data_IF_464199713012
#
_entry.id   IF_464199713012
#
_cell.length_a   1.000
_cell.length_b   1.000
_cell.length_c   1.000
_cell.angle_alpha   90.00
_cell.angle_beta   90.00
_cell.angle_gamma   90.00
#
_symmetry.space_group_name_H-M   'P 1'
#
loop_
_entity.id
_entity.type
_entity.pdbx_description
1 polymer ?
#
# COMPACT_ATOMS: atom_id res chain seq x y z
N UNK A 1 -1.17 -9.57 -13.02
CA UNK A 1 -2.23 -9.24 -12.76
C UNK A 1 -3.15 -8.12 -13.63
N UNK A 2 -4.30 -7.71 -13.11
CA UNK A 2 -4.83 -6.36 -13.86
C UNK A 2 -5.07 -6.08 -12.87
N UNK A 3 -5.19 -4.79 -12.24
CA UNK A 3 -5.57 -3.89 -11.93
C UNK A 3 -6.45 -2.56 -12.63
N UNK A 4 -7.64 -1.74 -11.88
CA UNK A 4 -7.90 -2.25 -10.30
C UNK A 4 -8.59 -3.70 -10.07
N UNK A 5 -7.74 -3.62 -8.81
CA UNK A 5 -8.51 -4.89 -7.93
C UNK A 5 -8.40 -4.23 -6.41
N UNK A 6 -9.63 -4.65 -5.61
CA UNK A 6 -10.00 -4.82 -4.65
C UNK A 6 -9.51 -5.92 -3.26
N UNK A 7 -9.08 -5.65 -2.71
CA UNK A 7 -8.44 -6.67 -1.48
C UNK A 7 -8.95 -6.13 -0.37
N UNK A 8 -9.37 -7.36 0.96
CA UNK A 8 -9.74 -7.69 2.34
C UNK A 8 -8.71 -7.77 3.06
N UNK A 9 -8.02 -6.50 3.73
CA UNK A 9 -6.97 -6.49 4.44
C UNK A 9 -7.14 -7.34 5.59
N UNK A 10 -6.27 -8.44 6.30
CA UNK A 10 -6.09 -9.43 7.35
C UNK A 10 -5.84 -8.64 8.07
N UNK A 11 -6.47 -8.23 9.71
CA UNK A 11 -6.44 -7.46 10.19
C UNK A 11 -5.08 -7.53 11.54
N UNK A 12 -5.05 -9.25 11.23
CA UNK A 12 -3.96 -9.82 11.92
C UNK A 12 -2.75 -9.89 11.22
N UNK A 13 -2.59 -9.57 10.37
CA UNK A 13 -1.63 -9.63 8.88
C UNK A 13 -0.15 -8.46 9.83
N UNK A 14 0.84 -9.40 9.57
CA UNK A 14 2.06 -8.53 9.98
C UNK A 14 1.79 -7.22 9.87
N UNK A 15 2.36 -6.42 10.72
CA UNK A 15 2.36 -4.92 10.72
C UNK A 15 3.37 -4.56 9.62
N UNK A 16 2.96 -3.33 8.78
CA UNK A 16 4.21 -2.46 7.89
C UNK A 16 5.01 -1.88 8.92
N UNK A 17 6.43 -2.13 8.79
CA UNK A 17 7.55 -1.27 9.58
C UNK A 17 8.06 -0.77 8.22
N UNK A 18 8.06 0.79 8.47
CA UNK A 18 8.95 1.00 7.58
C UNK A 18 11.12 1.02 7.43
N UNK A 19 11.63 0.57 6.41
CA UNK A 19 12.90 0.26 6.38
C UNK A 19 13.69 1.73 5.78
N UNK A 20 14.03 2.50 6.53
CA UNK A 20 14.71 3.87 5.70
C UNK A 20 16.25 3.05 5.10
N UNK A 21 16.47 2.44 5.30
CA UNK A 21 17.57 1.84 4.61
C UNK A 21 17.15 0.46 3.19
N UNK A 22 16.04 0.59 3.55
CA UNK A 22 15.33 -0.71 2.01
C UNK A 22 15.68 0.08 0.57
N UNK A 23 16.11 -0.62 -0.45
CA UNK A 23 16.61 0.18 -1.53
C UNK A 23 15.90 0.14 -2.50
N UNK A 24 14.51 -0.36 -2.73
CA UNK A 24 13.26 -0.01 -3.07
C UNK A 24 12.12 0.40 -2.31
N UNK A 25 11.25 0.60 -2.93
CA UNK A 25 9.86 1.10 -2.70
C UNK A 25 8.71 0.52 -3.37
N UNK A 26 7.52 0.91 -3.13
CA UNK A 26 5.91 0.49 -3.59
C UNK A 26 5.31 1.85 -4.01
N UNK A 27 5.50 1.82 -5.18
CA UNK A 27 4.43 3.29 -5.65
C UNK A 27 3.44 2.71 -6.24
N UNK A 28 1.95 3.60 -5.25
CA UNK A 28 0.77 2.94 -5.63
C UNK A 28 -0.37 4.02 -5.65
N UNK A 29 -1.14 3.83 -6.07
CA UNK A 29 -2.60 4.55 -5.90
C UNK A 29 -3.86 3.40 -5.54
N UNK A 30 -4.26 4.03 -4.71
CA UNK A 30 -5.59 3.48 -3.36
C UNK A 30 -6.80 4.04 -3.13
N UNK A 31 -7.67 3.40 -3.25
CA UNK A 31 -8.40 3.63 -2.19
C UNK A 31 -8.99 2.66 -0.77
N UNK A 32 -9.10 3.26 0.08
CA UNK A 32 -9.41 2.81 1.18
C UNK A 32 -11.29 2.90 1.71
N UNK A 33 -11.56 2.16 1.67
CA UNK A 33 -13.29 2.55 2.19
C UNK A 33 -13.28 1.82 3.73
N UNK A 34 -13.73 2.90 4.47
CA UNK A 34 -14.32 2.80 5.67
C UNK A 34 -15.44 1.56 6.27
N UNK A 35 -15.47 0.67 6.62
CA UNK A 35 -16.92 0.68 7.39
C UNK A 35 -17.68 0.79 7.96
N UNK A 36 -17.16 2.82 8.73
CA UNK A 36 -18.16 3.30 8.87
C UNK A 36 -18.96 4.46 7.91
N UNK A 37 -18.37 3.97 6.46
CA UNK A 37 -18.60 5.26 5.51
C UNK A 37 -17.83 6.15 5.60
N UNK A 38 -17.72 6.59 4.29
CA UNK A 38 -16.28 7.56 3.75
C UNK A 38 -14.97 6.51 3.05
N UNK A 39 -13.98 7.08 2.89
CA UNK A 39 -13.30 6.76 2.32
C UNK A 39 -11.63 7.34 2.06
N UNK A 40 -10.71 7.09 2.06
CA UNK A 40 -9.51 7.78 2.04
C UNK A 40 -9.09 7.54 0.56
N UNK A 41 -8.18 8.10 -0.19
CA UNK A 41 -7.50 7.84 -1.68
C UNK A 41 -6.24 8.10 -1.36
N UNK A 42 -5.31 7.60 -1.90
CA UNK A 42 -3.53 7.63 -1.49
C UNK A 42 -3.35 7.76 -3.18
N UNK A 43 -2.92 9.12 -3.76
CA UNK A 43 -1.88 9.04 -4.92
C UNK A 43 -0.88 9.00 -4.96
N UNK A 44 0.25 8.62 -5.57
CA UNK A 44 1.90 8.26 -5.82
C UNK A 44 2.35 8.39 -5.05
N UNK A 45 1.86 7.65 -3.56
CA UNK A 45 2.18 7.19 -2.45
C UNK A 45 3.25 6.20 -1.64
N UNK A 46 4.29 6.22 -1.35
CA UNK A 46 5.47 5.38 -1.63
C UNK A 46 5.39 4.41 0.06
N UNK A 47 5.64 3.06 -0.13
CA UNK A 47 6.54 2.56 0.88
C UNK A 47 7.90 1.75 1.06
N UNK A 48 8.73 1.85 1.87
CA UNK A 48 9.57 1.18 1.72
C UNK A 48 8.92 -0.60 1.84
N UNK A 49 9.96 -1.68 0.67
CA UNK A 49 9.49 -2.76 0.95
C UNK A 49 10.84 -3.82 1.02
N UNK A 50 10.82 -4.66 1.44
CA UNK A 50 12.36 -5.95 1.47
C UNK A 50 12.27 -6.51 -0.05
N UNK A 51 13.44 -5.90 -1.24
CA UNK A 51 13.43 -6.91 -2.79
C UNK A 51 13.15 -6.23 -3.62
N UNK A 52 12.38 -6.73 -4.37
CA UNK A 52 12.06 -5.94 -5.78
C UNK A 52 10.75 -6.84 -6.22
N UNK A 53 10.18 -7.00 -5.72
CA UNK A 53 8.64 -7.72 -5.46
C UNK A 53 7.58 -7.86 -4.83
N UNK A 54 6.58 -7.64 -4.60
CA UNK A 54 5.87 -7.44 -3.40
C UNK A 54 3.92 -8.43 -4.65
N UNK A 55 3.27 -9.00 -3.41
CA UNK A 55 1.98 -8.98 -4.08
C UNK A 55 1.19 -8.10 -4.17
N UNK A 56 0.08 -7.73 -4.48
CA UNK A 56 -0.85 -6.59 -4.59
C UNK A 56 -1.62 -7.28 -2.87
N UNK A 57 -2.19 -8.29 -2.88
CA UNK A 57 -3.03 -8.39 -1.44
C UNK A 57 -1.77 -8.10 -0.28
N UNK A 58 -0.74 -7.81 -0.60
CA UNK A 58 0.91 -7.26 0.84
C UNK A 58 0.00 -6.18 0.63
N UNK A 59 0.22 -5.47 -0.24
CA UNK A 59 0.42 -4.34 -0.22
C UNK A 59 -1.45 -3.77 0.19
N UNK A 60 -2.25 -4.17 -0.28
CA UNK A 60 -3.70 -3.64 0.64
C UNK A 60 -3.37 -3.80 2.38
N UNK A 61 -2.46 -4.54 2.88
CA UNK A 61 -2.01 -4.73 4.20
C UNK A 61 -1.28 -4.07 5.07
N UNK A 62 -0.18 -3.78 4.16
CA UNK A 62 1.09 -2.68 4.21
C UNK A 62 0.41 -1.10 4.26
N UNK A 63 -0.77 -0.92 3.21
CA UNK A 63 -1.44 0.52 3.06
C UNK A 63 -2.27 0.48 4.50
N UNK A 64 -3.23 -0.33 5.25
CA UNK A 64 -3.66 0.02 5.89
C UNK A 64 -3.04 0.31 7.34
N UNK A 65 -2.37 -0.58 7.69
CA UNK A 65 -1.16 -0.67 8.52
C UNK A 65 -0.20 0.50 8.66
N UNK A 66 0.23 1.07 7.42
CA UNK A 66 0.86 2.41 7.60
C UNK A 66 0.18 3.39 7.99
N UNK A 67 -0.50 3.45 7.42
CA UNK A 67 -1.88 4.83 7.51
C UNK A 67 -2.49 4.76 8.95
N UNK A 68 -2.43 3.48 10.10
CA UNK A 68 -3.02 3.27 11.23
C UNK A 68 -4.68 3.78 11.13
N UNK A 69 -5.30 2.80 10.23
CA UNK A 69 -6.67 3.12 9.38
C UNK A 69 -7.76 2.25 10.93
N UNK A 70 -8.13 3.58 11.70
CA UNK A 70 -9.40 2.69 12.08
C UNK A 70 -10.98 2.12 11.29
N UNK A 71 -11.20 0.86 11.58
CA UNK A 71 -11.93 1.04 10.80
C UNK A 71 -11.99 0.29 9.52
N UNK A 72 -10.57 0.53 8.95
CA UNK A 72 -10.57 0.56 7.57
C UNK A 72 -11.17 -1.00 6.92
N UNK A 73 -11.64 -0.92 5.57
CA UNK A 73 -12.62 -2.25 5.28
C UNK A 73 -12.33 -2.41 3.75
N UNK A 74 -12.44 -2.66 2.64
CA UNK A 74 -11.99 -2.86 1.27
C UNK A 74 -10.86 -2.18 0.96
N UNK A 75 -9.49 -2.72 0.37
CA UNK A 75 -8.72 -1.40 -0.41
C UNK A 75 -8.94 -1.62 -1.78
N UNK A 76 -8.93 -1.01 -3.24
CA UNK A 76 -9.03 -1.04 -3.92
C UNK A 76 -7.84 -0.65 -4.64
N UNK A 77 -6.74 -1.23 -5.26
CA UNK A 77 -5.50 -0.81 -5.50
C UNK A 77 -5.70 -0.44 -7.34
N UNK A 78 -5.08 0.86 -7.67
CA UNK A 78 -5.36 1.30 -8.97
C UNK A 78 -4.57 1.27 -9.70
N UNK A 79 -3.15 1.59 -8.99
CA UNK A 79 -1.81 1.46 -9.74
C UNK A 79 -1.09 1.01 -9.14
N UNK A 80 0.20 0.44 -9.10
CA UNK A 80 0.97 -0.44 -8.39
C UNK A 80 2.72 -0.38 -9.01
N UNK A 81 3.57 -0.22 -8.38
CA UNK A 81 4.84 0.01 -9.41
C UNK A 81 5.97 -0.33 -8.22
N UNK A 82 6.71 -1.13 -8.82
CA UNK A 82 8.12 -1.49 -7.33
C UNK A 82 8.99 -0.25 -8.43
N UNK A 83 9.70 0.57 -7.55
CA UNK A 83 11.02 1.63 -7.60
C UNK A 83 12.15 1.56 -6.79
N UNK A 84 13.12 1.87 -7.28
CA UNK A 84 13.94 1.72 -7.08
C UNK A 84 14.39 3.08 -5.69
N UNK A 85 15.18 3.43 -4.58
CA UNK A 85 15.16 4.75 -4.07
C UNK A 85 16.08 5.43 -4.82
N UNK A 86 15.81 6.67 -4.67
CA UNK A 86 16.51 7.44 -5.37
C UNK A 86 16.20 7.55 -7.58
N UNK A 87 15.93 6.97 -7.95
CA UNK A 87 15.55 7.02 -8.91
C UNK A 87 14.06 7.65 -9.40
N UNK A 88 13.24 7.35 -8.57
CA UNK A 88 11.92 8.43 -8.60
C UNK A 88 11.74 9.60 -7.78
N UNK A 89 11.70 10.59 -8.35
CA UNK A 89 11.45 12.34 -7.50
C UNK A 89 10.27 11.91 -6.38
N UNK A 90 10.92 11.76 -5.67
CA UNK A 90 10.08 11.98 -3.80
C UNK A 90 9.51 13.31 -4.47
N UNK A 91 8.12 13.15 -4.31
CA UNK A 91 7.41 14.89 -5.03
C UNK A 91 6.94 15.58 -3.60
#
# INVERSE_FOLDING_TARGET
MTLPRTFHPDPTAEPYRADPASTHRVKFDARVDFTNGGHVEARDFLLDIEGESLAPERLAEMIVSAMNLLRAGPVTITAMRIVRRGEHRDG
#
